data_IF_901736333507
#
_entry.id   IF_901736333507
#
_cell.length_a   1.000
_cell.length_b   1.000
_cell.length_c   1.000
_cell.angle_alpha   90.00
_cell.angle_beta   90.00
_cell.angle_gamma   90.00
#
_symmetry.space_group_name_H-M   'P 1'
#
loop_
_entity.id
_entity.type
_entity.pdbx_description
1 polymer ?
#
# COMPACT_ATOMS: atom_id res chain seq x y z
N UNK A 1 -9.62 -102.19 -102.83
CA UNK A 1 -10.34 -101.22 -101.96
C UNK A 1 -9.57 -100.45 -101.19
N UNK A 2 -9.70 -98.66 -101.06
CA UNK A 2 -8.80 -98.07 -101.16
C UNK A 2 -8.98 -97.17 -99.94
N UNK A 3 -8.04 -96.77 -99.06
CA UNK A 3 -8.13 -96.57 -97.74
C UNK A 3 -7.11 -95.26 -97.16
N UNK A 4 -7.53 -93.96 -97.03
CA UNK A 4 -7.21 -93.18 -96.95
C UNK A 4 -6.89 -92.54 -95.70
N UNK A 5 -5.77 -92.42 -94.95
CA UNK A 5 -4.98 -91.63 -93.73
C UNK A 5 -5.27 -89.93 -93.42
N UNK A 6 -6.17 -89.26 -92.71
CA UNK A 6 -6.22 -88.04 -92.55
C UNK A 6 -5.40 -87.52 -91.72
N UNK A 7 -4.83 -86.21 -91.83
CA UNK A 7 -4.12 -85.25 -90.88
C UNK A 7 -4.93 -84.55 -89.78
N UNK A 8 -4.74 -84.89 -88.63
CA UNK A 8 -5.46 -83.72 -87.45
C UNK A 8 -4.42 -82.65 -87.17
N UNK A 9 -4.50 -81.74 -87.62
CA UNK A 9 -4.34 -80.61 -87.53
C UNK A 9 -4.06 -79.69 -85.58
N UNK A 10 -3.03 -79.75 -85.50
CA UNK A 10 -3.10 -78.83 -83.87
C UNK A 10 -3.92 -77.57 -84.50
N UNK A 11 -5.11 -76.98 -83.51
CA UNK A 11 -5.11 -75.69 -83.17
C UNK A 11 -4.42 -75.09 -82.35
N UNK A 12 -3.82 -74.24 -83.16
CA UNK A 12 -3.07 -72.98 -82.84
C UNK A 12 -4.22 -72.14 -81.85
N UNK A 13 -4.05 -71.45 -80.64
CA UNK A 13 -4.48 -70.90 -79.40
C UNK A 13 -4.45 -69.14 -80.14
N UNK A 14 -5.74 -69.05 -79.53
CA UNK A 14 -6.12 -67.61 -80.44
C UNK A 14 -4.92 -66.46 -79.59
N UNK A 15 -4.32 -65.85 -80.01
CA UNK A 15 -3.82 -64.83 -79.73
C UNK A 15 -4.29 -63.22 -79.28
N UNK A 16 -5.51 -63.57 -79.58
CA UNK A 16 -6.24 -62.67 -78.82
C UNK A 16 -7.02 -62.07 -77.66
N UNK A 17 -6.84 -63.74 -77.04
CA UNK A 17 -7.55 -63.93 -75.62
C UNK A 17 -6.42 -63.41 -74.68
N UNK A 18 -5.29 -63.94 -75.00
CA UNK A 18 -4.41 -63.33 -74.25
C UNK A 18 -3.71 -61.83 -73.67
N UNK A 19 -4.22 -61.12 -75.08
CA UNK A 19 -4.41 -59.22 -74.49
C UNK A 19 -5.28 -58.49 -73.69
N UNK A 20 -6.63 -59.39 -73.87
CA UNK A 20 -7.78 -59.33 -73.07
C UNK A 20 -7.60 -59.96 -71.72
N UNK A 21 -6.38 -60.67 -71.19
CA UNK A 21 -6.40 -60.82 -69.99
C UNK A 21 -5.65 -60.17 -69.46
N UNK A 22 -4.25 -59.96 -70.08
CA UNK A 22 -3.33 -58.52 -69.50
C UNK A 22 -3.92 -57.30 -69.58
N UNK A 23 -4.99 -57.03 -70.58
CA UNK A 23 -5.80 -55.70 -69.81
C UNK A 23 -6.58 -55.78 -69.10
N UNK A 24 -7.42 -56.61 -69.09
CA UNK A 24 -8.20 -57.16 -67.52
C UNK A 24 -7.17 -56.90 -66.12
N UNK A 25 -6.13 -57.62 -66.37
CA UNK A 25 -5.22 -57.59 -65.45
C UNK A 25 -4.47 -55.90 -64.90
N UNK A 26 -4.64 -55.52 -65.73
CA UNK A 26 -3.78 -53.87 -66.17
C UNK A 26 -4.80 -53.19 -65.50
N UNK A 27 -6.17 -53.33 -65.77
CA UNK A 27 -6.91 -52.21 -65.81
C UNK A 27 -7.63 -52.88 -63.65
N UNK A 28 -7.19 -54.07 -63.51
CA UNK A 28 -7.57 -54.38 -62.10
C UNK A 28 -6.26 -53.93 -61.11
N UNK A 29 -5.20 -53.92 -61.98
CA UNK A 29 -3.70 -53.29 -60.73
C UNK A 29 -4.25 -51.76 -60.76
N UNK A 30 -4.61 -51.11 -62.20
CA UNK A 30 -4.59 -49.48 -61.41
C UNK A 30 -5.86 -49.86 -60.96
N UNK A 31 -6.73 -50.40 -61.11
CA UNK A 31 -8.47 -50.15 -59.94
C UNK A 31 -7.54 -50.73 -57.95
N UNK A 32 -6.92 -51.35 -58.27
CA UNK A 32 -6.14 -51.80 -57.03
C UNK A 32 -5.51 -50.84 -56.38
N UNK A 33 -4.63 -50.44 -56.92
CA UNK A 33 -3.67 -48.91 -56.97
C UNK A 33 -4.34 -47.79 -56.67
N UNK A 34 -5.32 -47.46 -57.19
CA UNK A 34 -6.43 -46.47 -57.51
C UNK A 34 -7.49 -46.37 -55.74
N UNK A 35 -7.64 -47.58 -55.53
CA UNK A 35 -8.47 -47.86 -54.18
C UNK A 35 -7.63 -47.97 -53.36
N UNK A 36 -6.62 -48.47 -53.38
CA UNK A 36 -5.23 -48.24 -52.07
C UNK A 36 -4.85 -46.84 -51.65
N UNK A 37 -4.79 -46.22 -52.99
CA UNK A 37 -4.07 -44.66 -52.78
C UNK A 37 -5.12 -43.83 -52.39
N UNK A 38 -6.43 -44.05 -52.63
CA UNK A 38 -7.99 -43.80 -52.19
C UNK A 38 -8.23 -43.66 -50.48
N UNK A 39 -7.55 -44.89 -50.04
CA UNK A 39 -8.37 -45.68 -49.04
C UNK A 39 -6.69 -44.78 -48.18
N UNK A 40 -5.79 -44.50 -48.84
CA UNK A 40 -4.80 -43.74 -48.23
C UNK A 40 -4.78 -42.45 -47.50
N UNK A 41 -5.61 -41.77 -48.75
CA UNK A 41 -5.80 -40.44 -48.95
C UNK A 41 -6.94 -40.38 -48.00
N UNK A 42 -7.83 -41.00 -47.75
CA UNK A 42 -9.17 -41.01 -47.15
C UNK A 42 -8.60 -40.76 -45.59
N UNK A 43 -7.37 -42.22 -45.02
CA UNK A 43 -6.83 -42.68 -43.67
C UNK A 43 -6.06 -41.12 -43.08
N UNK A 44 -5.21 -40.73 -44.19
CA UNK A 44 -4.44 -39.22 -44.16
C UNK A 44 -5.34 -38.47 -43.61
N UNK A 45 -6.86 -38.18 -44.46
CA UNK A 45 -7.54 -37.01 -43.86
C UNK A 45 -8.07 -37.11 -42.77
N UNK A 46 -9.12 -38.18 -42.57
CA UNK A 46 -9.15 -38.66 -41.07
C UNK A 46 -8.28 -38.12 -40.06
N UNK A 47 -7.40 -38.98 -40.48
CA UNK A 47 -5.51 -38.58 -39.47
C UNK A 47 -5.75 -37.33 -39.10
N UNK A 48 -5.38 -36.30 -40.27
CA UNK A 48 -5.24 -34.80 -40.06
C UNK A 48 -6.07 -34.10 -39.33
N UNK A 49 -7.35 -34.50 -39.42
CA UNK A 49 -8.93 -33.83 -38.87
C UNK A 49 -8.59 -34.43 -37.31
N UNK A 50 -8.20 -35.47 -37.00
CA UNK A 50 -8.22 -35.96 -35.71
C UNK A 50 -6.88 -35.23 -34.94
N UNK A 51 -5.57 -34.81 -35.38
CA UNK A 51 -4.64 -34.05 -34.92
C UNK A 51 -4.60 -32.38 -35.23
N UNK A 52 -6.04 -31.99 -35.76
CA UNK A 52 -5.97 -30.60 -36.26
C UNK A 52 -6.15 -29.65 -34.65
N UNK A 53 -6.90 -30.02 -33.71
CA UNK A 53 -6.67 -29.34 -32.55
C UNK A 53 -6.33 -30.17 -31.04
N UNK A 54 -4.87 -31.22 -31.43
CA UNK A 54 -4.38 -31.69 -31.04
C UNK A 54 -2.64 -31.48 -30.97
N UNK A 55 -1.80 -31.13 -29.89
CA UNK A 55 -0.50 -31.13 -29.97
C UNK A 55 0.30 -32.76 -30.42
N UNK A 56 0.96 -32.76 -31.46
CA UNK A 56 1.66 -33.57 -32.00
C UNK A 56 2.67 -34.69 -30.61
N UNK A 57 2.44 -35.81 -31.52
CA UNK A 57 3.39 -36.95 -30.09
C UNK A 57 4.92 -36.04 -30.30
N UNK A 58 5.40 -36.35 -28.95
CA UNK A 58 6.80 -35.51 -28.54
C UNK A 58 6.42 -34.25 -28.45
N UNK A 59 5.57 -33.67 -28.29
CA UNK A 59 5.12 -32.19 -27.30
C UNK A 59 5.35 -32.43 -25.78
N UNK A 60 6.07 -31.46 -25.56
CA UNK A 60 6.16 -30.83 -23.86
C UNK A 60 6.42 -29.73 -23.29
N UNK A 61 5.50 -29.58 -22.50
CA UNK A 61 5.27 -28.29 -21.87
C UNK A 61 5.92 -28.42 -20.37
N UNK A 62 6.89 -27.48 -20.31
CA UNK A 62 7.46 -27.41 -18.49
C UNK A 62 7.86 -28.90 -17.69
N UNK A 63 7.95 -30.28 -18.77
CA UNK A 63 8.85 -31.77 -18.04
C UNK A 63 7.29 -32.62 -19.00
N UNK A 64 6.08 -31.48 -18.71
CA UNK A 64 4.67 -32.56 -18.96
C UNK A 64 4.57 -32.93 -20.55
N UNK A 65 4.31 -34.01 -20.55
CA UNK A 65 3.66 -34.73 -21.90
C UNK A 65 2.36 -34.03 -22.24
N UNK A 66 2.47 -33.15 -23.06
CA UNK A 66 0.76 -32.91 -23.87
C UNK A 66 0.36 -33.58 -25.16
N UNK A 67 1.59 -34.24 -25.78
CA UNK A 67 1.24 -35.13 -27.06
C UNK A 67 -0.39 -35.83 -26.88
N UNK A 68 -1.23 -35.55 -27.82
CA UNK A 68 -2.11 -36.34 -28.15
C UNK A 68 -3.62 -35.28 -27.08
N UNK A 69 -3.33 -33.88 -26.20
CA UNK A 69 -3.97 -33.22 -25.84
C UNK A 69 -4.64 -32.07 -26.75
N UNK A 70 -5.84 -31.86 -26.35
CA UNK A 70 -6.36 -30.19 -26.67
C UNK A 70 -5.49 -29.36 -26.17
N UNK A 71 -6.33 -28.13 -26.67
CA UNK A 71 -5.49 -26.75 -25.73
C UNK A 71 -5.81 -26.73 -24.17
N UNK A 72 -7.43 -27.03 -23.60
CA UNK A 72 -8.03 -27.31 -22.89
C UNK A 72 -7.48 -28.31 -22.10
N UNK A 73 -7.20 -29.31 -22.66
CA UNK A 73 -6.27 -30.19 -21.64
C UNK A 73 -4.82 -30.28 -21.48
N UNK A 74 -3.79 -29.49 -22.34
CA UNK A 74 -2.36 -29.59 -22.11
C UNK A 74 -2.69 -28.44 -20.80
N UNK A 75 -3.49 -27.26 -21.77
CA UNK A 75 -3.30 -25.87 -20.92
C UNK A 75 -3.60 -26.48 -19.01
N UNK A 76 -4.76 -27.15 -18.63
CA UNK A 76 -5.10 -27.87 -17.36
C UNK A 76 -4.30 -28.98 -16.84
N UNK A 77 -3.04 -30.02 -17.78
CA UNK A 77 -2.20 -30.59 -17.50
C UNK A 77 -1.16 -29.70 -16.87
N UNK A 78 -0.79 -29.06 -17.32
CA UNK A 78 0.73 -27.82 -16.98
C UNK A 78 0.18 -26.74 -15.84
N UNK A 79 -1.16 -26.47 -15.86
CA UNK A 79 -1.52 -25.84 -14.94
C UNK A 79 -1.64 -26.42 -13.64
N UNK A 80 -1.97 -27.93 -13.58
CA UNK A 80 -1.80 -28.79 -12.69
C UNK A 80 -0.82 -28.71 -11.97
N UNK A 81 0.43 -29.24 -12.87
CA UNK A 81 1.84 -28.69 -12.18
C UNK A 81 2.37 -27.54 -11.46
N UNK A 82 1.70 -26.26 -11.92
CA UNK A 82 2.22 -24.96 -11.33
C UNK A 82 1.39 -24.52 -10.44
N UNK A 83 -0.16 -25.89 -9.86
CA UNK A 83 -0.64 -25.43 -9.17
C UNK A 83 0.07 -25.08 -7.61
N UNK A 84 0.56 -26.19 -7.29
CA UNK A 84 1.31 -26.07 -6.18
C UNK A 84 2.34 -25.15 -6.13
N UNK A 85 2.51 -24.13 -6.50
CA UNK A 85 3.20 -22.97 -6.54
C UNK A 85 2.25 -21.80 -6.35
N UNK A 86 1.01 -21.59 -7.28
CA UNK A 86 -0.25 -21.05 -7.26
C UNK A 86 -0.81 -21.04 -5.97
N UNK A 87 -1.07 -22.37 -5.23
CA UNK A 87 -1.98 -22.40 -4.04
C UNK A 87 -0.93 -22.57 -2.64
N UNK A 88 0.20 -22.50 -2.87
CA UNK A 88 0.88 -22.25 -1.46
C UNK A 88 0.64 -20.72 -0.64
N UNK A 89 0.43 -21.29 0.48
CA UNK A 89 0.44 -19.95 1.48
C UNK A 89 1.44 -18.95 1.75
N UNK A 90 0.92 -18.07 1.88
CA UNK A 90 2.37 -17.10 2.43
C UNK A 90 0.85 -16.12 3.04
N UNK A 91 2.08 -15.89 4.57
CA UNK A 91 1.10 -15.37 5.84
C UNK A 91 2.19 -14.07 5.53
N UNK A 92 1.39 -12.80 5.74
CA UNK A 92 1.75 -11.81 6.45
C UNK A 92 1.93 -11.82 7.84
N UNK A 93 2.95 -11.00 8.60
CA UNK A 93 3.00 -10.70 10.43
C UNK A 93 3.01 -9.60 10.90
N UNK A 94 2.41 -8.82 11.36
CA UNK A 94 2.47 -8.09 12.84
C UNK A 94 2.32 -8.32 14.04
N UNK A 95 3.21 -8.65 14.70
CA UNK A 95 3.15 -8.76 15.95
C UNK A 95 2.38 -9.99 16.41
N UNK A 96 1.12 -10.36 17.20
CA UNK A 96 0.14 -11.01 16.51
C UNK A 96 -1.06 -11.28 15.85
N UNK A 97 -0.82 -10.07 14.63
CA UNK A 97 -1.85 -10.57 14.02
C UNK A 97 -0.85 -10.91 12.93
N UNK A 98 -1.53 -11.75 12.03
CA UNK A 98 -1.65 -12.66 10.69
C UNK A 98 -2.74 -11.99 9.54
N UNK A 99 -2.19 -12.39 8.57
CA UNK A 99 -3.03 -12.47 7.31
C UNK A 99 -2.44 -13.55 6.24
N UNK A 100 -3.09 -14.18 5.60
CA UNK A 100 -2.85 -14.87 4.84
C UNK A 100 -3.62 -14.95 3.39
N UNK A 101 -2.44 -15.29 2.16
CA UNK A 101 -2.50 -15.28 1.07
C UNK A 101 -2.03 -16.59 0.23
N UNK A 102 -2.57 -16.23 -0.81
CA UNK A 102 -1.59 -16.73 -2.15
C UNK A 102 -1.30 -16.29 -3.42
N UNK A 103 -0.20 -16.50 -3.90
CA UNK A 103 0.42 -16.24 -5.42
C UNK A 103 -1.07 -16.19 -6.74
N UNK A 104 -1.93 -17.03 -6.56
CA UNK A 104 -3.15 -17.05 -6.76
C UNK A 104 -4.10 -16.19 -6.72
N UNK A 105 -4.08 -15.79 -5.69
CA UNK A 105 -5.24 -14.66 -4.89
C UNK A 105 -4.44 -13.33 -5.05
N UNK A 106 -3.57 -13.52 -4.95
CA UNK A 106 -2.78 -12.17 -5.40
C UNK A 106 -2.67 -11.71 -7.19
N UNK A 107 -3.01 -12.92 -7.94
CA UNK A 107 -3.35 -12.46 -8.93
C UNK A 107 -2.50 -13.05 -10.26
N UNK A 108 -1.67 -13.83 -9.65
CA UNK A 108 -0.69 -14.39 -10.63
C UNK A 108 -0.90 -15.68 -11.30
N UNK A 109 -0.74 -15.17 -12.73
CA UNK A 109 -1.54 -16.64 -13.68
C UNK A 109 -0.22 -17.10 -14.56
N UNK A 110 -0.53 -17.97 -15.38
CA UNK A 110 0.40 -18.78 -16.01
C UNK A 110 0.23 -18.29 -17.51
N UNK A 111 1.60 -18.86 -18.33
CA UNK A 111 0.97 -18.36 -19.47
C UNK A 111 0.75 -19.92 -20.30
N UNK A 112 0.19 -20.74 -19.75
CA UNK A 112 0.32 -22.40 -19.83
C UNK A 112 -0.60 -22.46 -21.09
N UNK A 113 -1.91 -21.49 -21.16
CA UNK A 113 -2.68 -21.65 -22.20
C UNK A 113 -2.08 -21.04 -23.60
N UNK A 114 -1.11 -19.95 -23.85
CA UNK A 114 -0.72 -19.78 -24.62
C UNK A 114 0.05 -20.63 -25.43
N UNK A 115 1.14 -21.17 -24.83
CA UNK A 115 2.56 -22.08 -25.02
C UNK A 115 1.37 -23.58 -25.51
N UNK A 116 0.22 -24.14 -25.00
CA UNK A 116 -0.39 -25.36 -25.38
C UNK A 116 -1.22 -25.21 -26.52
N UNK A 117 -1.27 -23.36 -26.39
CA UNK A 117 -1.98 -23.22 -28.33
C UNK A 117 -0.45 -23.29 -28.98
N UNK A 118 -0.05 -22.96 -28.63
CA UNK A 118 1.65 -23.09 -29.66
C UNK A 118 1.84 -24.34 -30.06
N UNK A 119 1.82 -25.28 -29.10
CA UNK A 119 1.88 -26.84 -29.26
C UNK A 119 0.61 -27.21 -30.24
N UNK A 120 -0.39 -27.34 -29.65
CA UNK A 120 -1.40 -27.45 -31.12
C UNK A 120 -1.15 -27.20 -32.12
N UNK A 121 -0.69 -25.49 -32.82
CA UNK A 121 -0.72 -24.90 -33.60
C UNK A 121 0.49 -26.20 -33.80
N UNK A 122 1.27 -25.90 -33.73
CA UNK A 122 2.20 -26.93 -34.39
C UNK A 122 1.71 -28.15 -35.70
N UNK A 123 0.77 -28.75 -35.10
CA UNK A 123 -0.16 -30.12 -35.49
C UNK A 123 -1.24 -29.24 -36.76
N UNK A 124 -1.11 -28.30 -37.17
CA UNK A 124 -1.79 -27.47 -37.94
C UNK A 124 -1.47 -27.00 -39.49
N UNK A 125 0.13 -26.84 -39.00
CA UNK A 125 0.86 -26.70 -39.63
C UNK A 125 2.03 -27.39 -40.74
N UNK A 126 2.22 -28.53 -39.78
CA UNK A 126 2.89 -29.70 -40.25
C UNK A 126 2.78 -30.32 -41.41
N UNK A 127 3.88 -30.85 -42.19
CA UNK A 127 3.63 -31.10 -43.49
C UNK A 127 2.76 -32.44 -43.44
N UNK A 128 2.06 -32.85 -44.74
CA UNK A 128 1.21 -34.21 -44.90
C UNK A 128 2.40 -35.43 -44.93
N UNK A 129 3.84 -35.26 -44.85
CA UNK A 129 4.89 -36.45 -45.11
C UNK A 129 5.16 -36.73 -43.98
N UNK A 130 5.23 -35.59 -43.20
CA UNK A 130 5.73 -35.42 -41.88
C UNK A 130 4.57 -36.20 -40.57
N UNK A 131 3.39 -35.79 -41.24
CA UNK A 131 2.06 -36.77 -40.62
C UNK A 131 1.65 -37.82 -40.85
N UNK A 132 2.49 -38.31 -41.70
CA UNK A 132 2.62 -39.86 -42.52
C UNK A 132 3.59 -40.77 -41.99
N UNK A 133 4.58 -40.22 -41.91
CA UNK A 133 5.85 -40.86 -40.80
C UNK A 133 5.47 -40.89 -39.20
N UNK A 134 4.71 -40.16 -38.59
CA UNK A 134 4.27 -40.04 -37.26
C UNK A 134 3.17 -41.11 -37.65
N UNK A 135 2.59 -41.21 -38.31
CA UNK A 135 1.05 -42.36 -38.19
C UNK A 135 1.40 -43.40 -38.44
N UNK A 136 3.01 -43.68 -39.61
CA UNK A 136 3.10 -45.05 -39.75
C UNK A 136 4.37 -45.37 -39.09
N UNK A 137 5.03 -44.92 -38.94
CA UNK A 137 6.26 -45.06 -38.17
C UNK A 137 6.55 -44.40 -36.68
N UNK A 138 5.64 -43.76 -36.24
CA UNK A 138 5.63 -43.81 -34.77
C UNK A 138 6.25 -42.46 -34.50
N UNK A 139 7.06 -42.09 -35.36
CA UNK A 139 8.08 -40.89 -35.33
C UNK A 139 6.93 -39.82 -34.19
N UNK A 140 8.00 -39.15 -33.55
CA UNK A 140 7.80 -38.24 -32.95
C UNK A 140 7.91 -36.57 -33.86
N UNK A 141 6.96 -35.77 -33.28
CA UNK A 141 7.43 -34.00 -33.76
C UNK A 141 7.89 -33.37 -32.41
N UNK A 142 8.76 -33.05 -31.87
CA UNK A 142 8.97 -32.54 -31.10
C UNK A 142 8.92 -31.31 -30.80
N UNK A 143 8.47 -30.75 -29.64
CA UNK A 143 7.91 -29.68 -28.98
C UNK A 143 8.35 -29.23 -27.97
N UNK A 144 9.05 -28.25 -27.27
CA UNK A 144 9.26 -28.18 -26.04
C UNK A 144 8.80 -26.65 -25.88
N UNK A 145 7.79 -26.25 -24.96
CA UNK A 145 7.33 -25.10 -24.43
C UNK A 145 8.15 -25.05 -22.76
N UNK A 146 7.83 -23.72 -22.89
CA UNK A 146 8.18 -22.81 -20.95
C UNK A 146 7.22 -22.18 -20.72
N UNK A 147 6.22 -22.55 -20.09
CA UNK A 147 4.83 -21.79 -19.58
C UNK A 147 5.77 -21.13 -18.59
N UNK A 148 5.02 -19.87 -18.47
CA UNK A 148 5.92 -18.72 -16.99
C UNK A 148 4.65 -18.49 -16.36
N UNK A 149 5.00 -17.78 -14.96
CA UNK A 149 3.95 -17.24 -14.21
C UNK A 149 4.40 -15.98 -14.35
N UNK A 150 2.89 -14.87 -14.33
CA UNK A 150 2.75 -13.57 -14.45
C UNK A 150 2.96 -13.02 -13.33
N UNK A 151 3.43 -12.03 -12.54
CA UNK A 151 3.24 -11.42 -11.40
C UNK A 151 2.66 -10.68 -11.54
N UNK A 152 1.46 -10.01 -11.10
CA UNK A 152 1.14 -8.96 -11.34
C UNK A 152 1.14 -8.00 -9.90
N UNK A 153 1.50 -6.73 -9.74
CA UNK A 153 1.56 -6.23 -8.26
C UNK A 153 -0.11 -5.33 -8.17
N UNK A 154 -1.21 -5.37 -8.47
CA UNK A 154 -2.32 -4.75 -8.20
C UNK A 154 -2.97 -5.31 -7.06
N UNK A 155 -3.32 -6.67 -7.00
CA UNK A 155 -3.88 -7.45 -5.88
C UNK A 155 -2.97 -7.37 -4.52
N UNK A 156 -1.64 -7.13 -5.22
CA UNK A 156 -0.68 -7.28 -3.79
C UNK A 156 -0.57 -5.79 -3.03
N UNK A 157 -0.79 -4.56 -3.82
CA UNK A 157 -1.25 -3.62 -3.11
C UNK A 157 -2.23 -3.27 -2.56
N UNK A 158 -3.49 -3.51 -3.19
CA UNK A 158 -5.07 -4.03 -2.34
C UNK A 158 -5.02 -4.36 -1.47
N UNK A 159 -4.19 -6.18 -1.11
CA UNK A 159 -3.76 -6.37 -0.06
C UNK A 159 -3.10 -5.97 1.00
N UNK A 160 -2.17 -5.14 1.07
CA UNK A 160 -1.33 -4.31 1.77
C UNK A 160 -1.24 -2.66 1.99
N UNK A 161 -2.59 -2.33 1.13
CA UNK A 161 -3.18 -1.35 1.75
C UNK A 161 -4.75 -1.56 2.46
N UNK A 162 -5.03 -2.78 2.78
CA UNK A 162 -6.18 -3.11 3.93
C UNK A 162 -5.55 -3.19 5.29
N UNK A 163 -4.45 -4.09 5.25
CA UNK A 163 -3.44 -4.59 6.22
C UNK A 163 -3.17 -3.01 6.68
N UNK A 164 -2.59 -2.30 5.53
CA UNK A 164 -2.21 -0.21 6.13
C UNK A 164 -3.44 0.37 7.35
N UNK A 165 -4.28 0.12 6.17
CA UNK A 165 -6.07 0.73 6.93
C UNK A 165 -5.79 -0.24 8.36
N UNK A 166 -5.83 -1.49 8.62
CA UNK A 166 -6.27 -2.34 9.61
C UNK A 166 -5.24 -2.00 11.20
N UNK A 167 -3.69 -1.20 10.13
CA UNK A 167 -2.73 -1.54 11.33
C UNK A 167 -2.40 0.30 11.76
N UNK A 168 -2.80 0.94 11.40
CA UNK A 168 -3.31 2.48 11.23
C UNK A 168 -3.52 2.91 12.67
N UNK A 169 -2.32 3.56 13.25
CA UNK A 169 -2.84 4.32 14.56
C UNK A 169 -2.33 5.66 14.13
N UNK A 170 -3.24 6.72 14.46
CA UNK A 170 -3.23 7.84 14.49
C UNK A 170 -2.31 8.80 15.46
N UNK A 171 -1.44 9.16 15.17
CA UNK A 171 -0.82 9.92 16.43
C UNK A 171 -1.31 10.43 17.41
N UNK A 172 -1.21 10.78 18.79
CA UNK A 172 -1.92 11.46 19.72
C UNK A 172 -0.53 13.06 20.23
N UNK A 173 -1.05 14.02 19.88
CA UNK A 173 -0.84 15.26 20.45
C UNK A 173 -0.39 15.16 21.90
N UNK A 174 0.58 16.00 22.53
CA UNK A 174 1.05 15.84 23.82
C UNK A 174 -0.50 17.36 23.69
N UNK A 175 -0.70 17.30 24.79
CA UNK A 175 -1.86 18.46 26.04
C UNK A 175 -1.35 18.77 27.06
N UNK A 176 -1.79 20.05 27.18
CA UNK A 176 -1.92 20.54 28.35
C UNK A 176 -3.07 20.35 29.44
N UNK A 177 -3.14 19.25 29.87
CA UNK A 177 -4.10 19.55 31.24
C UNK A 177 -3.86 20.31 32.85
N UNK A 178 -5.06 20.92 33.10
CA UNK A 178 -4.16 21.50 34.69
C UNK A 178 -5.56 20.91 35.55
N UNK A 179 -5.62 21.36 36.85
CA UNK A 179 -6.50 21.92 37.81
C UNK A 179 -6.02 23.19 38.63
N UNK A 180 -6.99 23.13 39.72
CA UNK A 180 -6.80 24.42 40.52
C UNK A 180 -5.21 24.71 41.26
N UNK A 181 -4.32 23.32 41.34
CA UNK A 181 -2.88 23.78 41.96
C UNK A 181 -1.83 23.61 41.03
N UNK A 182 -2.28 23.27 39.76
CA UNK A 182 -0.84 22.69 38.93
C UNK A 182 -1.27 22.69 37.46
N UNK A 183 -0.76 22.98 36.39
CA UNK A 183 -0.82 22.55 34.96
C UNK A 183 0.33 21.13 35.22
N UNK A 184 -0.69 20.18 34.19
CA UNK A 184 0.11 18.75 33.72
C UNK A 184 -0.17 18.83 32.29
N UNK A 185 1.50 18.20 32.22
CA UNK A 185 1.39 17.44 30.74
C UNK A 185 0.90 16.55 30.50
N UNK A 186 0.19 15.96 29.50
CA UNK A 186 0.19 14.47 29.02
C UNK A 186 0.64 14.45 27.73
N UNK A 187 2.04 13.33 27.48
CA UNK A 187 2.67 13.05 26.82
C UNK A 187 2.40 13.15 25.59
N UNK A 188 2.42 13.13 24.35
CA UNK A 188 2.55 12.64 23.01
C UNK A 188 2.76 11.14 22.93
N UNK A 189 2.03 10.45 22.07
CA UNK A 189 1.84 9.27 21.91
C UNK A 189 2.34 9.18 20.00
N UNK A 190 3.07 8.25 19.78
CA UNK A 190 3.56 8.17 18.43
C UNK A 190 2.13 6.79 17.61
N UNK A 191 2.07 7.17 16.68
CA UNK A 191 1.38 6.71 15.63
C UNK A 191 2.16 6.02 15.20
N UNK A 192 1.31 4.69 14.14
CA UNK A 192 1.68 4.17 13.38
C UNK A 192 1.59 3.78 11.71
N UNK A 193 1.78 3.93 10.71
CA UNK A 193 1.66 3.07 9.56
C UNK A 193 2.31 2.25 8.54
N UNK A 194 1.89 2.00 7.91
CA UNK A 194 2.54 0.65 7.37
C UNK A 194 3.26 1.17 5.99
N UNK A 195 4.96 1.08 6.08
CA UNK A 195 5.50 0.87 4.83
C UNK A 195 5.35 0.08 3.25
N UNK A 196 3.95 0.11 2.67
CA UNK A 196 3.23 -0.18 1.72
C UNK A 196 4.54 -1.15 0.77
N UNK A 197 5.20 0.26 0.31
CA UNK A 197 6.21 -0.07 -0.65
C UNK A 197 7.44 -1.29 -0.25
N UNK A 198 8.03 -1.16 1.48
CA UNK A 198 8.73 -2.23 1.82
C UNK A 198 7.90 -3.52 2.12
N UNK A 199 6.89 -3.99 2.23
CA UNK A 199 5.88 -4.66 2.52
C UNK A 199 5.36 -5.47 0.78
N UNK A 200 5.34 -5.01 0.27
CA UNK A 200 5.38 -5.10 -1.08
C UNK A 200 5.86 -5.97 -1.83
N UNK A 201 7.69 -5.15 -1.04
CA UNK A 201 8.90 -5.91 -1.73
C UNK A 201 8.82 -6.95 -1.41
N UNK A 202 8.89 -7.03 0.15
CA UNK A 202 8.95 -8.49 0.52
C UNK A 202 8.07 -9.49 0.39
N UNK A 203 6.73 -8.93 0.06
CA UNK A 203 5.70 -9.83 -0.51
C UNK A 203 6.21 -10.41 -1.72
N UNK A 204 6.13 -9.73 -2.64
CA UNK A 204 6.76 -10.04 -3.74
C UNK A 204 7.60 -11.10 -3.88
N UNK A 205 9.16 -10.60 -3.02
CA UNK A 205 9.79 -11.75 -2.98
C UNK A 205 9.44 -13.08 -2.51
N UNK A 206 8.62 -13.23 -1.65
CA UNK A 206 8.31 -14.55 -1.16
C UNK A 206 7.18 -15.29 -2.36
N UNK A 207 6.53 -14.39 -3.00
CA UNK A 207 5.62 -14.98 -3.97
C UNK A 207 7.00 -15.50 -5.22
N UNK A 208 7.78 -14.69 -5.23
CA UNK A 208 8.93 -15.32 -6.75
C UNK A 208 9.64 -16.14 -6.12
N UNK A 209 10.07 -16.30 -5.09
CA UNK A 209 11.37 -16.98 -4.94
C UNK A 209 10.74 -18.28 -3.84
N UNK A 210 9.42 -18.81 -4.09
CA UNK A 210 8.57 -20.09 -3.73
C UNK A 210 9.14 -21.39 -4.72
N UNK A 211 9.66 -21.29 -5.64
CA UNK A 211 10.21 -22.27 -6.39
C UNK A 211 11.82 -22.81 -6.06
N UNK A 212 11.77 -22.43 -5.15
CA UNK A 212 13.78 -22.78 -4.38
C UNK A 212 13.70 -23.92 -3.33
N UNK A 213 14.45 -25.02 -3.77
CA UNK A 213 14.01 -26.50 -2.84
C UNK A 213 14.01 -25.89 -1.43
N UNK A 214 14.85 -25.12 -1.15
CA UNK A 214 15.36 -24.67 0.16
C UNK A 214 14.09 -23.69 1.17
N UNK A 215 12.81 -24.23 1.04
CA UNK A 215 11.54 -23.56 2.05
C UNK A 215 11.82 -21.96 2.17
N UNK A 216 12.25 -21.48 1.43
CA UNK A 216 12.30 -19.52 2.06
C UNK A 216 10.62 -19.46 2.35
N UNK A 217 10.84 -18.81 3.38
CA UNK A 217 9.90 -17.88 4.22
C UNK A 217 8.52 -17.53 3.54
N UNK A 218 7.29 -18.47 4.05
CA UNK A 218 5.89 -18.52 4.37
C UNK A 218 5.69 -16.86 4.70
N UNK A 219 6.58 -16.59 5.42
CA UNK A 219 6.25 -15.49 6.43
C UNK A 219 6.85 -14.27 6.07
N UNK A 220 6.23 -13.05 6.12
CA UNK A 220 6.65 -12.05 5.30
C UNK A 220 6.17 -10.62 5.97
N UNK A 221 7.36 -9.97 7.16
CA UNK A 221 7.07 -9.00 7.75
C UNK A 221 6.33 -7.74 7.34
N UNK A 222 5.05 -7.22 7.61
CA UNK A 222 5.09 -5.76 7.63
C UNK A 222 5.60 -5.32 8.07
N UNK A 223 6.34 -4.37 7.55
CA UNK A 223 7.14 -2.90 7.84
C UNK A 223 6.05 -2.17 7.94
N UNK A 224 6.33 -1.26 9.40
CA UNK A 224 5.54 -0.20 9.88
C UNK A 224 6.71 1.03 9.97
N UNK A 225 6.73 2.08 9.85
CA UNK A 225 7.52 3.70 10.82
C UNK A 225 6.39 4.26 11.85
N UNK A 226 6.85 4.67 12.30
CA UNK A 226 6.30 5.84 13.22
C UNK A 226 6.00 7.09 13.07
N UNK A 227 4.71 7.02 13.14
CA UNK A 227 4.10 8.60 12.52
C UNK A 227 4.38 9.61 14.00
N UNK A 228 4.92 10.85 13.49
CA UNK A 228 5.50 11.47 15.18
C UNK A 228 4.07 12.20 14.96
N UNK A 229 3.59 12.90 15.83
CA UNK A 229 3.17 13.60 16.56
C UNK A 229 3.04 15.49 16.25
N UNK A 230 2.51 16.22 15.90
CA UNK A 230 2.38 17.83 15.55
C UNK A 230 3.10 18.05 16.66
N UNK A 231 2.58 17.70 17.94
CA UNK A 231 2.56 18.37 19.47
C UNK A 231 3.39 17.52 20.07
N UNK A 232 4.95 18.08 20.41
CA UNK A 232 5.68 17.16 21.72
C UNK A 232 5.01 18.02 23.13
N UNK A 233 5.71 17.23 23.99
CA UNK A 233 5.68 17.97 25.32
C UNK A 233 6.65 19.15 25.26
N UNK A 234 7.50 19.52 24.80
CA UNK A 234 8.72 20.73 23.86
C UNK A 234 7.90 21.65 24.34
N UNK A 235 6.62 21.49 23.25
CA UNK A 235 5.49 22.11 22.89
C UNK A 235 5.17 23.45 24.19
N UNK A 236 5.24 22.66 25.66
CA UNK A 236 4.61 23.28 26.67
C UNK A 236 5.72 22.91 27.99
N UNK A 237 6.88 23.42 27.31
CA UNK A 237 8.07 23.80 27.43
C UNK A 237 8.45 25.10 28.85
N UNK A 238 7.28 25.72 28.78
CA UNK A 238 7.22 27.04 29.58
C UNK A 238 5.65 27.16 29.80
N UNK A 239 5.50 27.44 30.96
CA UNK A 239 3.73 27.37 31.48
C UNK A 239 3.77 28.94 32.81
N UNK A 240 3.23 29.65 32.22
CA UNK A 240 2.66 30.81 33.72
C UNK A 240 1.61 30.40 34.02
N UNK A 241 1.06 30.17 35.27
CA UNK A 241 0.33 29.27 35.99
C UNK A 241 -0.56 30.29 36.58
N UNK A 242 -1.31 30.99 36.30
CA UNK A 242 -2.30 31.94 37.43
C UNK A 242 -2.72 31.52 38.20
N UNK A 243 -3.13 31.85 39.32
CA UNK A 243 -3.91 31.43 40.55
C UNK A 243 -4.65 32.57 41.22
N UNK A 244 -5.55 32.67 40.30
CA UNK A 244 -6.45 34.02 40.64
C UNK A 244 -6.98 34.59 42.50
N UNK A 245 -7.66 33.37 42.43
CA UNK A 245 -7.68 33.35 44.47
C UNK A 245 -6.45 33.53 45.40
N UNK A 246 -5.62 32.68 44.76
CA UNK A 246 -4.13 32.99 45.36
C UNK A 246 -3.55 34.21 45.37
N UNK A 247 -3.83 35.11 44.58
CA UNK A 247 -3.04 36.21 43.95
C UNK A 247 -1.14 35.88 43.64
N UNK A 248 -1.52 34.74 43.07
CA UNK A 248 -0.04 34.08 42.81
C UNK A 248 0.18 34.16 41.15
N UNK A 249 1.10 34.10 40.66
CA UNK A 249 1.83 33.87 38.98
C UNK A 249 2.35 33.11 39.36
N UNK A 250 3.18 31.64 39.26
CA UNK A 250 4.11 30.56 38.97
C UNK A 250 4.56 30.57 37.61
N UNK A 251 5.91 30.35 37.27
CA UNK A 251 6.45 29.93 36.20
C UNK A 251 6.64 28.22 36.11
N UNK A 252 6.11 27.83 35.41
CA UNK A 252 6.39 26.29 34.99
C UNK A 252 7.88 26.15 34.40
N UNK A 253 8.91 25.19 34.08
CA UNK A 253 9.38 25.04 33.36
C UNK A 253 9.97 23.54 33.44
N UNK A 254 9.77 22.68 32.46
CA UNK A 254 9.61 21.30 32.40
C UNK A 254 8.95 20.69 33.66
N UNK A 255 7.84 21.08 33.75
CA UNK A 255 6.86 20.52 34.55
C UNK A 255 7.25 21.28 36.13
N UNK A 256 8.67 21.91 36.14
CA UNK A 256 8.72 22.14 37.63
C UNK A 256 8.28 24.04 37.75
N UNK A 257 7.79 23.98 39.29
CA UNK A 257 7.76 25.52 39.66
C UNK A 257 9.39 26.13 39.79
N UNK A 258 9.68 26.97 38.88
CA UNK A 258 10.83 27.69 39.12
C UNK A 258 10.93 29.15 39.48
N UNK A 259 9.55 30.02 39.05
CA UNK A 259 9.20 31.57 39.63
C UNK A 259 7.99 31.37 40.40
N UNK A 260 7.59 32.30 41.16
CA UNK A 260 6.65 32.38 41.90
C UNK A 260 6.29 34.21 42.12
N UNK A 261 5.20 34.81 41.52
CA UNK A 261 4.87 36.44 41.93
C UNK A 261 3.83 36.76 42.28
N UNK A 262 3.93 37.45 43.25
CA UNK A 262 2.22 38.05 44.03
C UNK A 262 2.14 39.29 43.06
N UNK A 263 0.59 38.74 42.51
CA UNK A 263 -0.13 39.35 41.56
C UNK A 263 -1.68 40.25 41.57
N UNK A 264 -1.47 41.41 41.02
CA UNK A 264 -2.91 41.70 41.55
C UNK A 264 -4.08 41.39 40.27
N UNK A 265 -5.18 40.86 40.74
CA UNK A 265 -5.95 40.39 39.13
C UNK A 265 -7.36 41.60 39.67
N UNK A 266 -7.85 41.30 38.31
CA UNK A 266 -9.14 41.79 38.08
C UNK A 266 -9.93 41.83 39.44
N UNK A 267 -10.72 42.84 39.20
CA UNK A 267 -12.00 42.84 39.91
C UNK A 267 -13.23 42.22 39.56
N UNK A 268 -14.28 41.81 40.50
CA UNK A 268 -15.27 40.69 39.91
C UNK A 268 -16.53 41.74 38.79
N UNK A 269 -16.24 43.16 38.47
CA UNK A 269 -16.45 43.98 38.02
C UNK A 269 -15.76 43.68 36.34
N UNK A 270 -14.59 43.43 36.43
CA UNK A 270 -13.64 43.19 35.14
C UNK A 270 -13.05 41.92 35.42
N UNK A 271 -13.12 41.28 35.35
CA UNK A 271 -12.85 39.96 35.54
C UNK A 271 -11.54 39.74 34.52
N UNK A 272 -10.53 38.95 35.60
CA UNK A 272 -9.11 38.29 34.76
C UNK A 272 -9.85 36.88 34.06
N UNK A 273 -9.56 36.73 32.71
CA UNK A 273 -10.19 35.48 31.94
C UNK A 273 -9.24 34.45 32.52
N UNK A 274 -9.94 33.77 32.69
CA UNK A 274 -9.77 31.97 33.36
C UNK A 274 -9.87 31.17 31.75
N UNK A 275 -8.48 30.30 31.87
CA UNK A 275 -8.79 29.31 30.52
C UNK A 275 -7.34 28.92 30.09
N UNK A 276 -6.57 28.12 29.21
CA UNK A 276 -5.86 28.49 28.25
C UNK A 276 -5.53 29.70 27.68
N UNK A 277 -4.78 30.26 27.50
CA UNK A 277 -3.95 31.15 27.03
C UNK A 277 -2.75 31.30 26.64
N UNK A 278 -2.27 32.04 25.67
CA UNK A 278 -0.58 32.27 25.25
C UNK A 278 -0.52 34.10 24.82
N UNK A 279 1.02 33.79 25.24
CA UNK A 279 1.79 35.34 25.29
C UNK A 279 1.70 35.80 23.63
N UNK A 280 1.15 36.67 23.67
CA UNK A 280 1.52 36.99 21.90
C UNK A 280 2.15 37.89 21.59
N UNK A 281 2.48 39.16 22.30
CA UNK A 281 3.34 40.01 22.82
C UNK A 281 4.24 40.72 23.62
N UNK A 282 4.91 40.90 23.53
CA UNK A 282 6.18 41.71 24.47
C UNK A 282 6.56 43.02 24.31
N UNK A 283 6.13 43.54 24.88
CA UNK A 283 6.42 44.99 24.91
C UNK A 283 7.15 45.64 26.21
N UNK A 284 8.72 46.13 26.00
CA UNK A 284 9.16 46.63 26.44
C UNK A 284 9.23 48.42 26.55
N UNK A 285 8.80 48.77 28.11
CA UNK A 285 8.56 50.22 28.00
C UNK A 285 7.29 50.73 27.34
N UNK A 286 5.94 49.91 28.21
CA UNK A 286 4.93 49.80 27.16
C UNK A 286 4.13 51.46 27.29
N UNK A 287 3.44 52.37 26.10
CA UNK A 287 2.50 53.22 26.26
C UNK A 287 1.14 52.51 26.37
N UNK A 288 1.08 53.38 27.59
CA UNK A 288 -0.59 53.21 28.11
C UNK A 288 -1.36 53.99 27.10
N UNK A 289 -2.69 53.22 26.78
CA UNK A 289 -3.43 53.78 26.02
C UNK A 289 -4.61 53.56 26.32
N UNK A 290 -5.61 54.52 26.95
CA UNK A 290 -6.72 54.60 27.62
C UNK A 290 -7.65 53.41 27.00
N UNK A 291 -7.91 52.82 28.13
CA UNK A 291 -9.01 51.43 27.12
C UNK A 291 -10.29 51.59 27.15
N UNK A 292 -10.91 52.82 28.19
CA UNK A 292 -12.51 53.14 28.26
C UNK A 292 -12.37 54.54 28.41
N UNK A 293 -11.93 55.76 27.27
CA UNK A 293 -12.34 56.80 27.78
C UNK A 293 -13.80 57.64 27.69
N UNK A 294 -14.61 56.86 27.28
CA UNK A 294 -15.70 57.40 27.69
C UNK A 294 -16.51 56.58 28.82
N UNK A 295 -15.81 55.93 29.77
CA UNK A 295 -16.32 54.97 30.75
C UNK A 295 -15.50 55.54 32.10
N UNK A 296 -14.99 54.14 32.56
CA UNK A 296 -13.99 54.61 33.91
C UNK A 296 -13.07 55.72 33.75
N UNK A 297 -12.52 55.60 32.42
CA UNK A 297 -11.07 56.04 32.03
C UNK A 297 -11.45 57.74 31.27
N UNK A 298 -12.59 58.11 31.72
CA UNK A 298 -13.45 59.48 30.98
C UNK A 298 -12.30 60.80 31.12
N UNK A 299 -11.66 60.96 32.79
CA UNK A 299 -10.82 62.04 33.10
C UNK A 299 -9.48 61.63 33.12
N UNK A 300 -8.87 60.67 32.07
CA UNK A 300 -7.86 60.25 31.82
C UNK A 300 -6.92 60.64 30.73
N UNK A 301 -5.56 60.58 30.35
CA UNK A 301 -5.26 61.20 29.05
C UNK A 301 -5.85 60.10 27.91
N UNK A 302 -5.83 60.23 26.73
CA UNK A 302 -6.24 59.25 25.99
C UNK A 302 -5.00 58.57 25.36
N UNK A 303 -3.63 58.86 26.05
CA UNK A 303 -2.33 58.00 25.74
C UNK A 303 -1.56 58.14 27.50
N UNK A 304 -0.51 57.73 27.37
CA UNK A 304 0.88 57.87 28.54
C UNK A 304 2.08 57.70 27.95
N UNK A 305 3.19 58.01 27.78
CA UNK A 305 3.90 57.72 27.63
C UNK A 305 4.85 56.70 28.22
N UNK A 306 5.46 55.59 28.15
CA UNK A 306 6.92 55.23 29.60
C UNK A 306 7.21 56.36 30.33
N UNK A 307 7.25 55.59 31.61
CA UNK A 307 7.51 56.48 32.53
C UNK A 307 6.95 56.79 34.06
N UNK A 308 7.11 57.50 35.04
CA UNK A 308 6.91 57.04 36.45
C UNK A 308 5.45 56.94 36.48
N UNK A 309 4.27 57.92 35.81
CA UNK A 309 3.20 58.01 35.79
C UNK A 309 2.46 56.87 35.46
N UNK A 310 2.82 56.02 34.59
CA UNK A 310 2.65 55.00 33.28
C UNK A 310 2.06 53.90 34.05
N UNK A 311 0.67 53.69 34.11
CA UNK A 311 0.04 52.78 35.23
C UNK A 311 0.57 51.03 34.97
N UNK A 312 1.35 50.66 33.19
CA UNK A 312 1.25 49.48 32.56
C UNK A 312 3.13 49.11 33.38
N UNK A 313 3.94 50.11 33.98
CA UNK A 313 4.86 49.80 34.46
C UNK A 313 6.28 49.67 33.48
N UNK A 314 7.17 48.86 33.63
CA UNK A 314 8.43 49.29 32.73
C UNK A 314 8.02 48.24 31.35
N UNK A 315 7.35 47.40 31.63
CA UNK A 315 7.21 46.07 31.12
C UNK A 315 5.64 45.39 30.80
N UNK A 316 5.59 44.80 29.61
CA UNK A 316 4.11 44.34 29.45
C UNK A 316 4.16 43.09 28.69
N UNK A 317 3.27 41.90 28.62
CA UNK A 317 2.90 40.88 27.80
C UNK A 317 1.54 40.23 27.31
N UNK A 318 1.14 40.63 26.53
CA UNK A 318 -0.19 40.40 25.90
C UNK A 318 -0.23 39.38 26.12
N UNK A 319 -1.80 39.15 26.40
CA UNK A 319 -2.41 37.33 25.79
C UNK A 319 -3.25 37.59 24.58
N UNK A 320 -3.54 36.63 24.29
CA UNK A 320 -4.52 36.31 23.20
C UNK A 320 -5.89 36.64 23.83
N UNK A 321 -6.34 37.09 25.19
CA UNK A 321 -7.42 37.91 25.64
C UNK A 321 -7.70 39.33 24.95
N UNK A 322 -8.19 39.61 24.35
CA UNK A 322 -8.50 41.52 24.29
C UNK A 322 -8.24 42.27 25.21
N UNK A 323 -6.69 42.88 25.74
CA UNK A 323 -7.32 43.88 25.98
C UNK A 323 -6.25 43.34 27.33
N UNK A 324 -5.75 42.35 27.98
CA UNK A 324 -5.54 41.86 29.01
C UNK A 324 -3.76 41.65 28.60
N UNK A 325 -3.13 41.85 29.95
CA UNK A 325 -1.59 42.12 30.05
C UNK A 325 -1.12 41.32 31.20
N UNK A 326 -0.15 40.60 31.23
CA UNK A 326 0.39 40.77 32.59
C UNK A 326 1.70 42.04 32.29
N UNK A 327 1.44 42.87 33.93
CA UNK A 327 2.30 43.98 33.24
C UNK A 327 2.70 44.86 34.82
N UNK A 328 3.69 46.01 34.42
CA UNK A 328 4.39 46.13 36.07
C UNK A 328 3.75 46.95 36.57
N UNK A 329 3.30 47.46 37.61
CA UNK A 329 2.90 48.59 38.33
C UNK A 329 3.92 49.37 39.44
N UNK A 330 3.56 51.20 39.66
CA UNK A 330 4.30 51.72 40.36
C UNK A 330 2.51 51.87 41.67
N UNK A 331 1.95 50.85 41.34
CA UNK A 331 0.94 51.09 42.76
C UNK A 331 0.87 49.56 43.22
N UNK A 332 2.05 49.19 44.26
CA UNK A 332 2.55 48.06 44.19
C UNK A 332 1.70 48.01 45.72
N UNK A 333 0.67 48.95 46.56
CA UNK A 333 -0.19 48.03 47.41
C UNK A 333 -1.39 47.54 46.91
N UNK A 334 -1.61 47.75 45.63
CA UNK A 334 -2.66 46.65 44.86
C UNK A 334 -2.10 45.27 44.84
N UNK A 335 -1.18 44.81 44.99
CA UNK A 335 -0.58 43.58 44.89
C UNK A 335 -1.07 42.45 45.86
N UNK A 336 -1.53 41.49 45.56
CA UNK A 336 -2.27 40.84 46.37
C UNK A 336 -3.99 41.18 46.62
N UNK A 337 -4.34 41.55 45.62
CA UNK A 337 -5.83 42.03 45.51
C UNK A 337 -6.57 41.63 44.69
N UNK A 338 -7.77 42.15 44.54
CA UNK A 338 -9.02 42.14 43.30
C UNK A 338 -8.70 44.01 42.96
N UNK A 339 -8.21 44.43 41.93
CA UNK A 339 -7.49 45.33 41.79
C UNK A 339 -7.48 46.74 40.51
N UNK A 340 -7.49 45.32 39.47
CA UNK A 340 -7.53 46.22 37.96
C UNK A 340 -8.88 45.95 37.13
N UNK A 341 -8.78 46.35 36.00
CA UNK A 341 -10.11 46.33 34.79
C UNK A 341 -9.78 44.70 34.34
N UNK A 342 -9.24 43.70 34.87
CA UNK A 342 -9.06 42.61 34.01
C UNK A 342 -7.41 42.41 33.63
N UNK A 343 -6.58 43.18 33.42
CA UNK A 343 -5.05 42.97 33.48
C UNK A 343 -4.63 41.99 34.99
N UNK A 344 -3.55 41.71 34.58
CA UNK A 344 -2.56 40.90 35.96
C UNK A 344 -1.42 41.77 36.24
N UNK A 345 -1.43 42.68 37.52
CA UNK A 345 -0.15 43.37 37.92
C UNK A 345 0.75 42.73 38.69
N UNK A 346 1.79 42.94 38.32
CA UNK A 346 3.14 42.70 39.33
C UNK A 346 4.07 44.02 39.48
N UNK A 347 4.85 43.75 40.47
CA UNK A 347 6.15 44.61 40.93
C UNK A 347 6.76 44.79 39.19
N UNK A 348 7.65 45.94 39.62
CA UNK A 348 8.40 46.35 38.57
C UNK A 348 9.33 45.45 38.40
N UNK A 349 10.23 44.91 39.36
CA UNK A 349 11.16 43.89 39.75
C UNK A 349 10.83 42.60 38.62
N UNK A 350 9.50 42.11 39.43
CA UNK A 350 9.61 40.80 39.20
C UNK A 350 9.02 41.06 37.83
N UNK A 351 8.11 41.60 36.87
CA UNK A 351 7.53 41.83 35.40
C UNK A 351 9.15 41.90 34.98
N UNK A 352 9.98 42.67 35.14
CA UNK A 352 11.33 42.71 34.18
C UNK A 352 12.07 41.40 34.32
N UNK A 353 12.18 40.85 35.29
CA UNK A 353 12.18 39.25 35.39
C UNK A 353 11.80 37.95 34.39
N UNK A 354 10.37 38.54 34.48
CA UNK A 354 9.20 37.44 33.81
C UNK A 354 9.23 37.87 32.72
N UNK A 355 9.35 39.05 32.13
CA UNK A 355 9.70 39.55 30.98
C UNK A 355 10.48 38.80 29.91
N UNK A 356 11.60 38.54 30.75
CA UNK A 356 13.18 38.05 30.10
C UNK A 356 13.24 36.75 29.92
N UNK A 357 12.33 35.69 31.28
CA UNK A 357 12.30 34.31 31.09
C UNK A 357 11.24 34.03 30.14
N UNK A 358 10.51 34.75 29.67
CA UNK A 358 9.18 34.42 28.75
C UNK A 358 9.31 34.69 27.42
N UNK A 359 8.90 33.76 26.79
CA UNK A 359 8.57 33.65 25.45
C UNK A 359 7.20 34.00 24.38
N UNK A 360 7.32 34.60 23.42
CA UNK A 360 6.04 34.62 23.02
C UNK A 360 5.60 33.28 22.06
N UNK A 361 4.28 32.91 22.53
CA UNK A 361 3.43 31.70 22.34
C UNK A 361 3.56 30.57 23.41
N UNK A 362 4.43 31.06 24.73
CA UNK A 362 4.57 30.46 26.38
C UNK A 362 2.97 30.38 26.29
N UNK A 363 2.53 29.20 26.99
CA UNK A 363 0.81 28.80 27.47
C UNK A 363 0.88 29.80 28.72
N UNK A 364 -0.40 30.20 28.82
CA UNK A 364 -0.58 30.95 30.27
C UNK A 364 -2.21 30.00 30.51
N UNK A 365 -1.57 29.79 32.08
CA UNK A 365 -3.19 29.02 32.59
C UNK A 365 -3.65 29.63 33.22
N UNK A 366 -5.26 29.84 33.41
CA UNK A 366 -5.33 31.13 34.27
C UNK A 366 -6.52 30.29 34.73
N UNK A 367 -6.50 29.78 36.26
CA UNK A 367 -7.45 29.56 37.47
C UNK A 367 -8.11 30.14 38.12
N UNK A 368 -9.54 30.35 38.68
CA UNK A 368 -10.09 30.99 39.65
C UNK A 368 -9.91 30.70 41.10
#
# INVERSE_FOLDING_TARGET
MTSSVSWTSRQRGDPGSWWAAVTALAAAAVLILGSGTAAVALDMADYRRTWQDRALPGAEINGVDVGGMTVDEATAAVDAVLASRLDRRITLRFEDRTWETTPRELGVSTTAGDVAEAAVNTSRNVSWTTLAEVRWRGDTVPFTGDATLQYPTAKARDLVARIADELHLEPVDAQLAYDRARPTIVPEQPGRTVNQGATIEGLMHAVTQAGSPEGLATSVDVATVAVQPDKTTAAYRRILFLRQSDHQLDLWVDGRRVRSYVVAVGTGNYPTPTGIHHVTLKRPNPVWTNPAPNGWGRGLPRRIEPGPNNPLGLRALNWDAAGIRFHGTANVDSLGRDASHGCVRLSNDDIIELFDLVEVGDHIVSVR
#
